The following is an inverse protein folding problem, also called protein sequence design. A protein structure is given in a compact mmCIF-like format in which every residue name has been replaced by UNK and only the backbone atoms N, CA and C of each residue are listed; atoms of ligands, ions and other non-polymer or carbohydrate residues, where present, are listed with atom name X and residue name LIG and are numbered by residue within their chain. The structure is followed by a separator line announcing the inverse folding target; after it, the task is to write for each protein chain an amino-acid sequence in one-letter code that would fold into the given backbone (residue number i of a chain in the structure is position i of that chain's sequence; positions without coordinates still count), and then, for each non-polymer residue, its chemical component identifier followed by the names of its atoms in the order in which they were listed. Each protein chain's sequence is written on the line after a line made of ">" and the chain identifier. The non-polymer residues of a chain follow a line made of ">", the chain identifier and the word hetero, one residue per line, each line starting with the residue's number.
data_IF_134609812261
#
_entry.id   IF_134609812261
#
_cell.length_a   1.000
_cell.length_b   1.000
_cell.length_c   1.000
_cell.angle_alpha   90.00
_cell.angle_beta   90.00
_cell.angle_gamma   90.00
#
_symmetry.space_group_name_H-M   'P 1'
#
loop_
_entity.id
_entity.type
_entity.pdbx_description
1 polymer ?
#
# COMPACT_ATOMS: atom_id res chain seq x y z
N UNK A 1 27.68 14.86 16.54
CA UNK A 1 27.13 15.69 15.00
C UNK A 1 28.38 15.74 13.89
N UNK A 2 29.56 16.30 13.86
CA UNK A 2 30.43 16.89 13.02
C UNK A 2 30.97 15.39 12.50
N UNK A 3 31.29 14.72 13.16
CA UNK A 3 32.27 13.30 12.85
C UNK A 3 31.08 12.41 12.15
N UNK A 4 29.89 12.31 12.62
CA UNK A 4 28.67 11.76 11.61
C UNK A 4 28.57 12.05 9.96
N UNK A 5 29.02 13.46 9.89
CA UNK A 5 29.05 14.01 8.78
C UNK A 5 30.46 13.51 8.01
N UNK A 6 31.17 13.57 8.37
CA UNK A 6 32.60 13.32 7.47
C UNK A 6 32.73 11.81 7.14
N UNK A 7 31.62 10.72 7.30
CA UNK A 7 31.57 9.50 7.06
C UNK A 7 30.77 9.35 6.17
N UNK A 8 30.71 10.15 5.25
CA UNK A 8 29.92 10.27 3.80
C UNK A 8 28.98 9.23 3.27
N UNK A 9 27.69 9.12 4.87
CA UNK A 9 26.87 7.91 4.84
C UNK A 9 25.58 8.86 3.89
N UNK A 10 25.39 7.85 3.09
CA UNK A 10 24.31 8.53 1.93
C UNK A 10 23.23 8.03 2.89
N UNK A 11 21.49 8.28 2.08
CA UNK A 11 20.29 8.10 2.70
C UNK A 11 20.38 6.25 1.90
N UNK A 12 21.05 6.00 1.11
CA UNK A 12 20.94 4.90 0.12
C UNK A 12 21.78 3.99 0.39
N UNK A 13 22.82 3.84 1.10
CA UNK A 13 23.96 3.19 1.17
C UNK A 13 24.53 2.13 0.37
N UNK A 14 25.25 2.42 -0.73
CA UNK A 14 26.23 1.34 -1.28
C UNK A 14 24.34 1.11 -2.95
N UNK A 15 23.93 2.42 -2.32
CA UNK A 15 22.59 2.43 -3.62
C UNK A 15 21.64 1.27 -3.74
N UNK A 16 21.34 1.11 -2.12
CA UNK A 16 20.41 0.26 -1.70
C UNK A 16 19.79 0.76 -0.72
N UNK A 17 18.44 0.54 -0.17
CA UNK A 17 17.81 0.82 0.68
C UNK A 17 17.48 0.53 1.71
N UNK A 18 18.06 0.16 2.67
CA UNK A 18 18.67 -0.93 3.66
C UNK A 18 17.32 -0.44 5.07
N UNK A 19 16.86 -1.11 5.79
CA UNK A 19 16.30 -1.66 6.68
C UNK A 19 17.21 -2.25 7.89
N UNK A 20 17.47 -1.70 9.33
CA UNK A 20 17.56 -1.57 10.25
C UNK A 20 18.10 -3.26 10.30
N UNK A 21 17.13 -4.22 9.90
CA UNK A 21 17.04 -5.57 10.50
C UNK A 21 18.36 -6.12 9.05
N UNK A 22 18.11 -5.77 7.52
CA UNK A 22 19.28 -6.25 7.25
C UNK A 22 20.58 -5.16 7.22
N UNK A 23 20.68 -3.66 7.54
CA UNK A 23 21.99 -3.48 7.86
C UNK A 23 22.86 -3.90 9.39
N UNK A 24 22.58 -4.24 10.21
CA UNK A 24 22.96 -4.85 11.49
C UNK A 24 23.49 -5.81 11.17
N UNK A 25 23.55 -6.59 9.58
CA UNK A 25 24.36 -8.06 9.03
C UNK A 25 24.84 -7.99 8.05
N UNK A 26 25.10 -6.35 7.22
CA UNK A 26 26.31 -6.16 6.74
C UNK A 26 27.90 -5.62 7.09
N UNK A 27 28.85 -5.90 6.29
CA UNK A 27 30.00 -5.89 7.00
C UNK A 27 30.37 -4.03 6.64
N UNK A 28 30.51 -3.69 7.83
CA UNK A 28 30.68 -1.46 8.33
C UNK A 28 31.79 -1.09 7.42
N UNK A 29 30.86 0.05 6.86
CA UNK A 29 32.21 0.88 6.17
C UNK A 29 33.64 1.10 7.09
N UNK A 30 34.30 0.71 6.48
CA UNK A 30 36.25 1.52 7.63
C UNK A 30 35.89 2.71 8.25
N UNK A 31 35.43 3.91 8.37
CA UNK A 31 35.43 4.54 8.99
C UNK A 31 33.62 5.04 9.64
N UNK A 32 33.16 3.62 10.15
CA UNK A 32 32.24 4.06 10.94
C UNK A 32 31.95 2.36 11.64
N UNK A 33 32.37 3.27 13.34
CA UNK A 33 32.53 2.65 14.50
C UNK A 33 31.90 1.40 14.19
N UNK A 34 30.27 1.26 14.47
CA UNK A 34 29.53 0.44 14.40
C UNK A 34 28.06 0.70 13.59
N UNK A 35 27.08 -0.56 13.55
CA UNK A 35 26.07 -0.49 13.22
C UNK A 35 25.10 0.80 13.55
N UNK A 36 24.97 0.65 15.21
CA UNK A 36 24.07 1.38 15.30
C UNK A 36 24.44 3.25 14.92
N UNK A 37 25.91 3.37 14.88
CA UNK A 37 26.38 4.94 14.38
C UNK A 37 26.27 5.27 12.68
N UNK A 38 26.29 4.01 12.07
CA UNK A 38 25.59 3.29 10.86
C UNK A 38 24.49 3.76 10.32
N UNK A 39 23.52 3.48 11.27
CA UNK A 39 21.97 3.40 10.86
C UNK A 39 21.64 5.21 11.53
N UNK A 40 22.20 5.71 12.47
CA UNK A 40 21.85 6.86 12.91
C UNK A 40 22.34 7.71 11.75
N UNK A 41 23.09 7.63 10.89
CA UNK A 41 23.70 8.23 9.77
C UNK A 41 22.80 8.25 8.97
N UNK A 42 22.26 7.02 8.64
CA UNK A 42 21.34 7.03 7.32
C UNK A 42 20.31 7.69 7.93
N UNK A 43 19.98 7.71 8.89
CA UNK A 43 18.46 8.12 9.40
C UNK A 43 18.75 9.61 9.60
N UNK A 44 19.75 10.11 9.91
CA UNK A 44 20.04 11.82 9.50
C UNK A 44 19.65 12.12 8.27
N UNK A 45 20.28 11.44 7.44
CA UNK A 45 20.45 11.38 6.18
C UNK A 45 19.44 11.50 5.57
N UNK A 46 18.37 10.34 5.88
CA UNK A 46 17.39 9.98 4.96
C UNK A 46 16.31 11.45 5.64
N UNK A 47 16.13 11.82 7.55
CA UNK A 47 15.66 12.94 7.43
C UNK A 47 15.50 14.30 7.02
N UNK A 48 17.02 13.90 6.23
CA UNK A 48 17.19 15.95 5.50
C UNK A 48 16.13 15.44 4.15
N UNK A 49 15.85 14.62 3.80
CA UNK A 49 14.70 14.49 2.77
C UNK A 49 13.55 14.23 3.37
N UNK A 50 12.75 14.51 4.30
CA UNK A 50 11.61 14.56 4.61
C UNK A 50 10.35 15.08 4.26
N UNK A 51 9.49 14.37 3.58
CA UNK A 51 8.12 15.86 2.98
C UNK A 51 7.21 15.23 3.48
N UNK A 52 6.48 16.03 3.96
CA UNK A 52 5.26 15.83 5.03
C UNK A 52 4.03 15.52 4.02
N UNK A 53 3.57 14.78 4.59
CA UNK A 53 1.99 14.24 4.14
C UNK A 53 0.84 14.86 5.23
N UNK A 54 -0.56 15.74 4.49
CA UNK A 54 -0.52 16.11 5.30
C UNK A 54 -2.35 15.84 6.21
N UNK A 55 -1.52 14.62 7.40
CA UNK A 55 -1.94 13.52 7.56
C UNK A 55 -1.41 13.16 8.97
N UNK A 56 -2.14 13.38 10.06
CA UNK A 56 -0.78 12.85 11.08
C UNK A 56 -1.37 11.54 12.03
N UNK A 57 -0.23 11.03 12.92
CA UNK A 57 -0.77 9.94 13.67
C UNK A 57 -1.71 10.21 14.68
N UNK A 58 -2.15 8.98 15.94
CA UNK A 58 -3.10 9.31 16.67
C UNK A 58 -2.38 9.87 18.09
N UNK A 59 -1.04 10.34 18.15
CA UNK A 59 -0.75 11.58 19.15
C UNK A 59 0.06 12.81 18.15
N UNK A 60 -0.95 13.10 17.16
CA UNK A 60 -0.32 14.39 16.07
C UNK A 60 0.95 14.31 15.76
N UNK A 61 1.81 13.67 15.59
CA UNK A 61 2.96 13.68 14.72
C UNK A 61 2.48 13.67 13.03
N UNK A 62 3.07 14.03 12.46
CA UNK A 62 3.13 14.32 10.79
C UNK A 62 3.67 12.99 10.38
N UNK A 63 2.86 12.46 9.38
CA UNK A 63 3.45 11.21 8.21
C UNK A 63 4.11 11.88 7.45
N UNK A 64 5.72 11.19 6.94
CA UNK A 64 6.63 11.73 6.43
C UNK A 64 6.83 10.43 5.67
N UNK A 65 7.58 10.84 4.53
CA UNK A 65 8.34 10.34 3.09
C UNK A 65 9.68 10.65 2.98
N UNK A 66 10.50 9.63 1.99
CA UNK A 66 11.41 10.75 1.90
C UNK A 66 11.72 9.82 0.14
N UNK A 67 12.45 10.75 -0.54
CA UNK A 67 12.89 10.31 -1.88
C UNK A 67 14.05 9.62 -2.24
N UNK A 68 14.84 9.22 -1.48
CA UNK A 68 16.55 9.03 -1.81
C UNK A 68 16.52 8.24 -3.32
N UNK A 69 18.00 8.20 -4.14
CA UNK A 69 18.06 8.16 -5.79
C UNK A 69 17.61 6.46 -5.98
N UNK A 70 18.02 5.85 -5.27
CA UNK A 70 17.11 4.21 -5.13
C UNK A 70 15.44 4.88 -5.31
N UNK A 71 14.60 5.06 -4.81
CA UNK A 71 13.70 5.23 -4.64
C UNK A 71 12.82 5.96 -6.29
N UNK A 72 13.79 6.67 -6.20
CA UNK A 72 13.58 7.71 -7.37
C UNK A 72 13.61 7.38 -8.67
N UNK A 73 14.91 6.06 -8.99
CA UNK A 73 15.37 5.07 -9.90
C UNK A 73 13.96 4.16 -10.29
N UNK A 74 13.34 3.53 -9.01
CA UNK A 74 12.47 2.83 -9.22
C UNK A 74 11.15 3.47 -9.17
N UNK A 75 11.20 5.10 -9.13
CA UNK A 75 9.78 5.14 -10.01
C UNK A 75 10.01 5.44 -11.34
N UNK A 76 11.13 5.99 -11.62
CA UNK A 76 11.01 6.13 -12.90
C UNK A 76 11.42 4.59 -13.81
N UNK A 77 12.07 3.63 -13.38
CA UNK A 77 11.85 2.30 -13.67
C UNK A 77 9.59 1.79 -13.61
N UNK A 78 8.97 2.22 -12.64
CA UNK A 78 7.85 2.00 -13.32
C UNK A 78 7.18 2.95 -13.88
N UNK A 79 7.64 4.36 -14.28
CA UNK A 79 6.56 5.51 -15.22
C UNK A 79 6.91 4.64 -16.55
N UNK A 80 8.70 4.04 -16.84
CA UNK A 80 9.12 3.80 -18.42
C UNK A 80 7.76 2.72 -18.45
N UNK A 81 7.75 1.28 -17.73
CA UNK A 81 6.94 0.02 -18.08
C UNK A 81 5.45 -0.01 -18.44
N UNK A 82 5.06 0.94 -16.86
CA UNK A 82 3.84 0.93 -16.31
C UNK A 82 3.25 1.99 -17.26
N UNK A 83 3.91 3.22 -17.91
CA UNK A 83 2.87 4.18 -18.65
C UNK A 83 2.95 3.71 -20.13
N UNK A 84 4.49 3.28 -20.83
CA UNK A 84 4.56 2.87 -22.16
C UNK A 84 4.52 1.30 -22.38
N UNK A 85 4.62 0.43 -21.83
CA UNK A 85 4.34 -1.11 -22.26
C UNK A 85 3.38 -1.15 -22.09
N UNK A 86 2.38 -1.10 -20.86
CA UNK A 86 0.62 -1.47 -20.73
C UNK A 86 0.22 -0.49 -22.06
N UNK A 87 0.46 0.70 -22.63
CA UNK A 87 -0.64 1.10 -23.45
C UNK A 87 0.03 0.98 -24.63
N UNK A 88 1.66 0.22 -25.52
CA UNK A 88 1.92 -0.79 -26.31
C UNK A 88 0.95 -2.32 -26.22
N UNK A 89 0.99 -2.71 -25.62
CA UNK A 89 0.26 -4.12 -25.76
C UNK A 89 -1.07 -3.79 -26.29
N UNK A 90 -1.44 -2.30 -24.90
CA UNK A 90 -2.98 -2.08 -25.36
C UNK A 90 -3.35 -1.90 -27.28
N UNK A 91 -2.15 -1.29 -27.43
CA UNK A 91 -2.73 -1.12 -28.49
C UNK A 91 -2.38 -2.29 -30.43
N UNK A 92 -1.23 -3.16 -29.65
CA UNK A 92 -1.32 -4.66 -30.12
C UNK A 92 -2.55 -5.72 -29.95
N UNK A 93 -2.99 -5.53 -29.36
CA UNK A 93 -3.65 -6.58 -28.55
C UNK A 93 -5.39 -6.64 -28.84
N UNK A 94 -5.65 -7.85 -29.94
CA UNK A 94 -7.08 -7.29 -30.15
C UNK A 94 -7.70 -7.32 -29.01
N UNK A 95 -9.42 -6.78 -29.28
CA UNK A 95 -9.74 -5.91 -27.97
C UNK A 95 -10.77 -7.58 -27.30
N UNK A 96 -11.08 -8.44 -27.74
CA UNK A 96 -10.93 -9.48 -27.29
C UNK A 96 -10.37 -10.24 -26.37
N UNK A 97 -8.57 -10.35 -26.83
CA UNK A 97 -7.66 -11.32 -26.27
C UNK A 97 -7.34 -9.84 -24.56
N UNK A 98 -7.24 -8.61 -25.10
CA UNK A 98 -7.15 -7.68 -24.18
C UNK A 98 -8.28 -7.76 -22.93
N UNK A 99 -9.98 -8.01 -23.47
CA UNK A 99 -10.86 -8.47 -21.92
C UNK A 99 -10.46 -9.96 -21.26
N UNK A 100 -10.08 -10.92 -22.42
CA UNK A 100 -9.49 -11.71 -21.67
C UNK A 100 -8.66 -11.82 -20.23
N UNK A 101 -7.18 -11.05 -20.86
CA UNK A 101 -5.76 -10.78 -19.41
C UNK A 101 -6.47 -10.07 -18.87
N UNK A 102 -7.71 -8.98 -18.50
CA UNK A 102 -8.10 -8.00 -18.01
C UNK A 102 -8.63 -9.28 -16.57
N UNK A 103 -9.92 -9.81 -17.34
CA UNK A 103 -10.55 -10.81 -16.49
C UNK A 103 -9.58 -12.03 -15.46
N UNK A 104 -8.64 -12.04 -16.71
CA UNK A 104 -7.69 -13.38 -15.53
C UNK A 104 -6.30 -12.49 -14.67
N UNK A 105 -6.29 -11.34 -14.78
CA UNK A 105 -5.46 -9.99 -13.35
C UNK A 105 -6.54 -10.33 -12.73
N UNK A 106 -7.87 -9.62 -12.66
CA UNK A 106 -8.55 -9.51 -11.75
C UNK A 106 -8.27 -10.73 -11.19
N UNK A 107 -8.85 -11.79 -11.29
CA UNK A 107 -9.25 -13.50 -11.08
C UNK A 107 -7.73 -13.54 -9.97
N UNK A 108 -6.55 -13.06 -10.56
CA UNK A 108 -5.57 -13.96 -9.92
C UNK A 108 -4.84 -12.72 -8.64
N UNK A 109 -5.71 -11.59 -8.67
CA UNK A 109 -5.07 -10.60 -7.81
C UNK A 109 -5.73 -11.09 -6.69
N UNK A 110 -7.54 -11.14 -6.69
CA UNK A 110 -9.08 -11.62 -5.65
C UNK A 110 -8.09 -12.76 -5.27
N UNK A 111 -7.95 -13.72 -5.67
CA UNK A 111 -7.12 -14.84 -5.00
C UNK A 111 -6.05 -14.26 -4.13
N UNK A 112 -4.82 -13.98 -4.69
CA UNK A 112 -3.96 -13.72 -3.85
C UNK A 112 -4.13 -12.52 -2.89
N UNK A 113 -4.84 -11.68 -3.07
CA UNK A 113 -4.86 -10.70 -2.04
C UNK A 113 -6.04 -11.46 -0.76
N UNK A 114 -7.16 -12.50 -1.36
CA UNK A 114 -7.69 -13.01 -0.39
C UNK A 114 -7.04 -14.06 1.04
N UNK A 115 -6.06 -14.82 -0.15
CA UNK A 115 -4.89 -15.38 0.83
C UNK A 115 -3.78 -14.84 1.56
N UNK A 116 -3.35 -13.74 1.34
CA UNK A 116 -2.86 -12.94 2.13
C UNK A 116 -3.34 -12.67 3.53
N UNK A 117 -4.82 -12.64 3.37
CA UNK A 117 -5.84 -12.06 4.62
C UNK A 117 -6.30 -13.53 4.99
N UNK A 118 -5.61 -14.47 4.85
CA UNK A 118 -5.93 -15.88 5.39
C UNK A 118 -7.41 -16.54 5.11
N UNK A 119 -7.36 -16.11 3.52
CA UNK A 119 -8.38 -17.21 2.92
C UNK A 119 -7.53 -18.98 2.77
N UNK A 120 -7.82 -19.75 2.86
CA UNK A 120 -7.25 -21.05 2.94
C UNK A 120 -8.15 -21.90 2.02
N UNK A 121 -7.75 -21.72 0.63
CA UNK A 121 -8.19 -22.31 -0.30
C UNK A 121 -8.12 -22.20 -1.91
N UNK A 122 -7.12 -23.26 -2.71
CA UNK A 122 -6.35 -23.49 -3.42
C UNK A 122 -6.63 -22.88 -4.74
N UNK A 123 -5.62 -21.87 -4.93
CA UNK A 123 -5.87 -21.30 -6.76
C UNK A 123 -6.43 -21.99 -7.61
N UNK A 124 -6.53 -23.11 -7.83
CA UNK A 124 -7.27 -24.20 -8.73
C UNK A 124 -8.98 -24.20 -8.49
N UNK A 125 -9.31 -24.22 -7.41
CA UNK A 125 -10.77 -24.28 -6.74
C UNK A 125 -11.26 -22.86 -6.82
N UNK A 126 -10.35 -21.71 -6.60
CA UNK A 126 -11.04 -20.72 -6.54
C UNK A 126 -11.41 -19.76 -8.18
N UNK A 127 -10.24 -20.47 -9.21
CA UNK A 127 -10.41 -19.76 -10.38
C UNK A 127 -11.44 -20.19 -10.87
N UNK A 128 -11.64 -21.83 -10.65
CA UNK A 128 -12.99 -22.55 -11.37
C UNK A 128 -14.15 -21.80 -10.55
N UNK A 129 -13.97 -21.15 -9.45
CA UNK A 129 -15.16 -21.46 -9.28
C UNK A 129 -15.75 -19.59 -9.53
N UNK A 130 -14.80 -18.98 -9.78
CA UNK A 130 -14.87 -17.65 -10.43
C UNK A 130 -15.74 -17.41 -11.93
N UNK A 131 -14.28 -18.52 -12.46
CA UNK A 131 -14.81 -18.69 -13.92
C UNK A 131 -16.08 -19.60 -13.74
N UNK A 132 -16.93 -20.42 -13.58
CA UNK A 132 -18.13 -21.00 -13.68
C UNK A 132 -18.96 -19.65 -12.94
N UNK A 133 -18.86 -19.13 -11.86
CA UNK A 133 -19.74 -18.33 -11.32
C UNK A 133 -20.50 -19.09 -10.53
N UNK A 134 -19.58 -20.25 -9.71
CA UNK A 134 -20.83 -21.32 -8.85
C UNK A 134 -20.34 -20.16 -7.27
N UNK A 135 -21.65 -20.71 -6.96
CA UNK A 135 -21.45 -20.31 -5.44
C UNK A 135 -20.56 -20.39 -4.31
N UNK A 136 -19.77 -19.71 -3.93
CA UNK A 136 -19.26 -19.91 -2.48
C UNK A 136 -19.88 -21.37 -1.55
N UNK A 137 -18.64 -22.12 -1.15
CA UNK A 137 -18.89 -23.60 -0.32
C UNK A 137 -18.34 -22.86 1.06
N UNK A 138 -17.72 -22.23 1.13
CA UNK A 138 -16.88 -21.79 2.59
C UNK A 138 -16.28 -20.32 2.75
N UNK A 139 -16.37 -19.66 3.88
CA UNK A 139 -15.62 -18.54 4.41
C UNK A 139 -14.62 -17.91 3.29
N UNK A 140 -13.82 -18.93 3.47
CA UNK A 140 -12.83 -18.53 2.15
C UNK A 140 -12.82 -18.16 0.97
N UNK A 141 -13.49 -19.06 0.49
CA UNK A 141 -14.70 -18.81 -1.06
C UNK A 141 -15.32 -17.90 -1.24
N UNK A 142 -15.94 -17.52 -0.16
CA UNK A 142 -16.55 -16.01 0.02
C UNK A 142 -15.87 -15.08 0.21
N UNK A 143 -14.62 -15.13 1.32
CA UNK A 143 -13.55 -13.95 0.67
C UNK A 143 -12.94 -13.42 -0.63
N UNK A 144 -12.86 -14.60 -1.61
CA UNK A 144 -12.25 -14.54 -2.55
C UNK A 144 -13.31 -14.10 -3.74
N UNK A 145 -14.58 -14.57 -3.74
CA UNK A 145 -15.93 -14.07 -4.15
C UNK A 145 -15.89 -12.28 -4.16
N UNK A 146 -15.88 -11.81 -2.68
CA UNK A 146 -16.40 -10.54 -2.18
C UNK A 146 -14.78 -9.74 -2.76
N UNK A 147 -13.27 -9.90 -2.67
CA UNK A 147 -12.42 -9.40 -3.05
C UNK A 147 -12.32 -9.59 -4.85
N UNK A 148 -13.39 -10.39 -5.43
CA UNK A 148 -13.17 -10.12 -6.62
C UNK A 148 -14.28 -9.05 -7.27
N UNK A 149 -15.86 -9.22 -6.34
CA UNK A 149 -16.57 -8.10 -6.40
C UNK A 149 -16.05 -6.61 -5.96
N UNK A 150 -15.33 -6.89 -5.17
CA UNK A 150 -14.74 -5.31 -4.74
C UNK A 150 -13.91 -4.66 -5.92
N UNK A 151 -13.17 -5.90 -6.72
CA UNK A 151 -12.54 -5.09 -7.70
C UNK A 151 -12.94 -4.75 -9.16
N UNK A 152 -14.28 -5.23 -9.25
CA UNK A 152 -15.11 -4.85 -9.86
C UNK A 152 -15.79 -3.39 -9.76
N UNK A 153 -16.43 -3.40 -8.65
CA UNK A 153 -16.30 -2.48 -8.07
C UNK A 153 -15.90 -1.08 -8.41
N UNK A 154 -14.59 -1.27 -7.90
CA UNK A 154 -13.74 -0.23 -7.88
C UNK A 154 -13.29 0.15 -9.22
N UNK A 155 -13.26 -0.87 -10.38
CA UNK A 155 -13.02 -0.75 -11.72
C UNK A 155 -14.27 0.49 -11.86
N UNK A 156 -15.24 0.05 -12.19
CA UNK A 156 -16.90 1.09 -12.11
C UNK A 156 -16.43 2.18 -11.67
N UNK A 157 -15.89 2.50 -10.24
CA UNK A 157 -15.91 4.05 -9.61
C UNK A 157 -14.58 4.44 -9.96
N UNK A 158 -13.80 4.43 -11.15
CA UNK A 158 -12.28 4.61 -11.04
C UNK A 158 -11.91 6.03 -11.62
N UNK A 159 -13.02 6.54 -12.21
CA UNK A 159 -12.80 7.69 -12.39
C UNK A 159 -13.68 9.00 -11.16
N UNK A 160 -14.11 8.19 -10.04
CA UNK A 160 -14.93 8.93 -9.03
C UNK A 160 -13.63 9.52 -7.81
N UNK A 161 -14.03 10.68 -7.18
CA UNK A 161 -12.94 10.84 -6.36
C UNK A 161 -13.36 10.05 -4.78
N UNK A 162 -12.24 9.58 -4.62
CA UNK A 162 -12.34 8.98 -3.22
C UNK A 162 -13.53 9.39 -2.21
N UNK A 163 -14.51 8.83 -1.79
CA UNK A 163 -15.21 9.25 -0.53
C UNK A 163 -15.51 8.43 0.50
N UNK A 164 -15.61 8.85 1.29
CA UNK A 164 -16.13 7.98 3.09
C UNK A 164 -17.11 6.72 2.06
N UNK A 165 -17.92 7.09 1.71
CA UNK A 165 -19.04 6.01 1.49
C UNK A 165 -18.70 4.77 0.55
N UNK A 166 -17.71 5.63 -0.53
CA UNK A 166 -17.50 4.51 -1.38
C UNK A 166 -16.42 3.99 -0.42
N UNK A 167 -15.61 4.28 0.40
CA UNK A 167 -14.76 3.23 1.71
C UNK A 167 -15.99 2.13 2.03
N UNK A 168 -16.59 2.96 2.97
CA UNK A 168 -17.39 1.69 3.57
C UNK A 168 -18.47 0.76 2.58
N UNK A 169 -18.81 1.23 1.04
CA UNK A 169 -19.58 0.87 0.51
C UNK A 169 -18.37 -0.94 -0.34
N UNK A 170 -17.26 -0.44 0.08
CA UNK A 170 -16.32 -0.99 -0.70
C UNK A 170 -15.97 -2.27 0.64
N UNK A 171 -15.96 -1.70 1.91
CA UNK A 171 -15.70 -2.61 2.88
C UNK A 171 -17.20 -3.44 3.51
N UNK A 172 -18.28 -3.11 2.88
CA UNK A 172 -19.47 -3.87 2.85
C UNK A 172 -19.59 -4.85 1.89
N UNK A 173 -18.64 -4.71 0.54
CA UNK A 173 -18.48 -5.85 -0.24
C UNK A 173 -17.55 -7.16 0.04
N UNK A 174 -16.22 -6.27 0.50
CA UNK A 174 -15.52 -7.34 1.47
C UNK A 174 -15.68 -8.52 2.24
N UNK A 175 -16.60 -7.59 3.13
CA UNK A 175 -17.02 -8.42 4.64
C UNK A 175 -18.42 -9.17 4.64
N UNK A 176 -19.40 -8.76 3.25
CA UNK A 176 -20.12 -9.76 3.53
C UNK A 176 -20.35 -10.99 3.60
N UNK A 177 -20.81 -11.35 4.38
CA UNK A 177 -21.10 -13.07 5.06
C UNK A 177 -19.80 -13.45 5.44
N UNK A 178 -18.49 -12.21 5.76
CA UNK A 178 -17.28 -13.12 6.44
C UNK A 178 -16.67 -12.71 7.77
N UNK A 179 -17.51 -11.75 8.48
CA UNK A 179 -17.52 -11.01 9.43
C UNK A 179 -18.05 -12.00 10.54
N UNK A 180 -17.41 -12.25 11.82
CA UNK A 180 -17.90 -13.01 12.75
C UNK A 180 -19.13 -12.10 13.48
N UNK A 181 -19.27 -10.76 13.25
CA UNK A 181 -20.26 -9.96 13.61
C UNK A 181 -20.60 -9.42 11.94
N UNK A 182 -21.79 -10.09 11.90
CA UNK A 182 -22.74 -9.24 10.93
C UNK A 182 -22.71 -7.22 10.63
N UNK A 183 -23.04 -7.50 11.67
CA UNK A 183 -23.73 -5.45 12.00
C UNK A 183 -22.22 -4.59 12.18
N UNK A 184 -21.21 -5.18 12.15
CA UNK A 184 -19.64 -4.22 11.72
C UNK A 184 -19.65 -3.92 10.09
N UNK A 185 -20.44 -4.97 9.29
CA UNK A 185 -20.14 -4.92 7.67
C UNK A 185 -20.53 -3.52 7.68
N UNK A 186 -19.67 -2.78 6.35
CA UNK A 186 -19.88 -1.57 5.81
C UNK A 186 -19.75 -0.16 6.95
N UNK A 187 -18.98 -0.66 8.43
CA UNK A 187 -19.40 0.28 9.14
C UNK A 187 -17.86 0.60 10.17
N UNK A 188 -17.76 2.08 10.51
CA UNK A 188 -16.50 1.35 11.57
C UNK A 188 -16.70 1.04 12.76
N UNK A 189 -15.50 0.60 13.33
CA UNK A 189 -15.48 -0.72 14.38
C UNK A 189 -16.21 0.78 15.65
N UNK A 190 -16.97 -0.04 16.65
CA UNK A 190 -17.25 0.82 17.82
C UNK A 190 -16.36 0.75 19.04
N UNK A 191 -15.52 -0.76 18.99
CA UNK A 191 -14.77 -0.92 20.43
C UNK A 191 -13.56 -0.33 20.27
N UNK A 192 -12.60 -0.39 21.29
CA UNK A 192 -11.49 -0.07 21.31
C UNK A 192 -10.27 -1.70 21.12
N UNK A 193 -11.00 -2.00 20.98
CA UNK A 193 -10.52 -3.71 21.63
C UNK A 193 -9.95 -4.56 20.32
N UNK A 194 -8.95 -3.75 19.75
CA UNK A 194 -8.51 -4.49 18.64
C UNK A 194 -6.48 -3.85 18.47
N UNK A 195 -5.73 -4.37 18.57
CA UNK A 195 -4.52 -4.12 18.05
C UNK A 195 -3.72 -4.54 16.98
N UNK A 196 -2.81 -4.40 16.23
CA UNK A 196 -1.62 -5.00 15.47
C UNK A 196 -0.59 -5.92 16.20
N UNK A 197 -0.38 -7.02 16.26
CA UNK A 197 0.43 -7.86 16.88
C UNK A 197 0.91 -9.25 15.96
N UNK A 198 2.22 -9.70 16.79
CA UNK A 198 2.60 -10.95 15.91
C UNK A 198 1.60 -11.91 16.43
N UNK A 199 1.10 -12.54 15.68
CA UNK A 199 0.19 -13.73 15.62
C UNK A 199 0.90 -14.75 16.71
N UNK A 200 2.17 -15.19 16.77
CA UNK A 200 3.37 -15.81 17.79
C UNK A 200 3.12 -16.09 18.80
N UNK A 201 3.56 -14.71 19.12
CA UNK A 201 3.71 -14.52 20.62
C UNK A 201 2.84 -13.67 21.30
N UNK A 202 2.17 -13.10 20.46
CA UNK A 202 0.75 -11.89 20.95
C UNK A 202 1.76 -10.39 21.09
N UNK A 203 2.78 -9.81 20.64
CA UNK A 203 3.26 -8.89 20.70
C UNK A 203 2.49 -7.69 20.82
N UNK A 204 2.45 -7.26 21.34
CA UNK A 204 1.21 -5.66 20.68
C UNK A 204 2.35 -4.36 19.68
N UNK A 205 2.24 -4.85 18.41
CA UNK A 205 3.05 -4.44 17.62
C UNK A 205 2.60 -2.65 17.52
N UNK A 206 1.27 -2.37 17.33
CA UNK A 206 0.41 -1.02 17.10
C UNK A 206 -1.11 -1.27 17.74
N UNK A 207 -1.03 -0.06 18.51
CA UNK A 207 -2.74 0.05 19.03
C UNK A 207 -3.03 1.47 18.42
N UNK A 208 -4.11 1.01 17.39
CA UNK A 208 -4.62 1.64 16.36
C UNK A 208 -5.48 2.62 16.99
N UNK A 209 -5.97 4.28 16.53
CA UNK A 209 -6.35 5.20 16.67
C UNK A 209 -8.04 4.84 17.65
N UNK A 210 -8.61 5.82 18.27
CA UNK A 210 -9.50 5.58 18.64
C UNK A 210 -10.93 5.09 18.14
N UNK A 211 -11.93 4.37 18.33
CA UNK A 211 -13.26 3.93 17.65
C UNK A 211 -13.41 5.08 17.09
N UNK A 212 -14.38 6.03 18.19
CA UNK A 212 -14.67 7.78 17.80
C UNK A 212 -13.74 8.44 17.22
N UNK A 213 -12.92 8.40 16.58
CA UNK A 213 -12.05 9.34 15.39
C UNK A 213 -11.84 8.59 14.41
N UNK A 214 -12.52 7.88 13.60
CA UNK A 214 -12.00 6.89 12.84
C UNK A 214 -12.95 7.44 11.95
N UNK A 215 -14.20 7.91 11.65
CA UNK A 215 -15.08 8.33 10.54
C UNK A 215 -14.40 9.93 10.22
N UNK A 216 -13.53 10.70 11.61
CA UNK A 216 -13.44 12.11 11.09
C UNK A 216 -11.64 11.70 10.27
N UNK A 217 -11.24 10.64 10.89
CA UNK A 217 -9.73 10.46 10.13
C UNK A 217 -10.14 9.74 8.79
N UNK A 218 -11.25 8.89 8.64
CA UNK A 218 -11.58 8.85 7.37
C UNK A 218 -12.34 10.02 6.04
N UNK A 219 -12.99 10.47 6.87
CA UNK A 219 -13.18 12.45 6.28
C UNK A 219 -12.25 12.81 6.06
N UNK A 220 -11.15 13.32 6.69
CA UNK A 220 -10.06 13.76 6.59
C UNK A 220 -9.02 13.18 5.56
N UNK A 221 -8.70 11.80 5.43
CA UNK A 221 -7.77 11.17 4.56
C UNK A 221 -8.01 11.51 2.84
N UNK A 222 -9.14 11.16 2.51
CA UNK A 222 -9.34 10.48 1.33
C UNK A 222 -9.72 11.95 0.54
N UNK A 223 -9.81 13.00 0.95
CA UNK A 223 -9.87 14.43 0.11
C UNK A 223 -8.71 15.28 0.19
N UNK A 224 -8.13 15.22 1.29
CA UNK A 224 -6.77 15.54 1.73
C UNK A 224 -5.75 15.16 0.69
N UNK A 225 -5.52 13.61 0.86
CA UNK A 225 -4.91 13.42 0.16
C UNK A 225 -4.73 13.30 -1.63
N UNK A 226 -5.96 13.12 -2.21
CA UNK A 226 -5.83 13.42 -3.77
C UNK A 226 -5.84 15.10 -4.14
N UNK A 227 -6.21 15.79 -3.46
CA UNK A 227 -5.88 17.21 -3.35
C UNK A 227 -4.30 17.66 -3.30
N UNK A 228 -3.32 16.84 -2.06
CA UNK A 228 -2.39 17.15 -1.84
C UNK A 228 -1.41 16.18 -2.89
N UNK A 229 -1.94 15.30 -3.67
CA UNK A 229 -1.32 14.39 -4.99
C UNK A 229 -1.55 15.42 -5.92
N UNK A 230 -2.47 15.97 -6.68
CA UNK A 230 -2.62 16.68 -7.47
C UNK A 230 -1.92 17.80 -7.40
N UNK A 231 -1.65 19.00 -6.62
CA UNK A 231 -0.67 19.99 -6.14
C UNK A 231 0.92 19.67 -6.45
N UNK A 232 1.05 17.97 -5.80
CA UNK A 232 2.48 17.80 -5.74
C UNK A 232 3.47 17.21 -7.01
N UNK A 233 2.16 16.89 -7.75
CA UNK A 233 2.22 16.44 -9.02
C UNK A 233 2.35 17.77 -10.16
N UNK A 234 1.65 19.05 -10.11
CA UNK A 234 1.96 19.69 -10.72
C UNK A 234 3.07 20.49 -10.18
N UNK A 235 3.60 21.03 -9.01
CA UNK A 235 5.05 21.08 -8.93
C UNK A 235 6.32 20.54 -9.18
N UNK A 236 5.59 19.24 -9.82
CA UNK A 236 7.17 17.87 -10.16
C UNK A 236 6.90 18.40 -11.88
N UNK A 237 5.89 19.12 -12.79
CA UNK A 237 6.34 19.33 -14.11
C UNK A 237 6.47 20.68 -14.38
N UNK A 238 6.26 21.61 -13.54
CA UNK A 238 6.93 22.99 -13.90
C UNK A 238 8.53 23.05 -13.77
N UNK A 239 9.06 21.75 -12.92
CA UNK A 239 10.61 21.94 -12.95
C UNK A 239 11.21 21.28 -14.68
N UNK A 240 10.76 20.87 -15.57
CA UNK A 240 11.16 20.79 -16.48
C UNK A 240 11.88 21.83 -17.52
N UNK A 241 12.67 21.99 -17.50
CA UNK A 241 13.53 23.49 -18.62
C UNK A 241 13.36 23.00 -20.17
N UNK A 242 12.26 23.78 -20.26
CA UNK A 242 11.78 24.00 -22.16
C UNK A 242 13.38 23.70 -22.32
N UNK A 243 13.67 22.39 -23.06
CA UNK A 243 14.27 22.51 -24.38
C UNK A 243 13.63 22.90 -25.68
#
# INVERSE_FOLDING_TARGET
>A
MSELFSWGVSPDPRGNYYHWDKLRHLKLPPQVPDHEDWWLAIKLARKALYKKIPHSDKDGSPFVYAEPDIVRRLLHEIDIHGGGELKATEQVANPNTRDTYLINSLIEESITSSQLEGAATTRKVAKEMLRQKRKPRDKSETMILNNYHAMEFIKEISNEDLTPDLIFELHKILTKDTLDNPNAVGKARISDEIYVGDDRDATIIHVPPKAKELEDRIKNMAPRYFKWVAQSLVLHQSGRPSQ
#
